data_IF_465890657756
#
_entry.id   IF_465890657756
#
_cell.length_a   1.000
_cell.length_b   1.000
_cell.length_c   1.000
_cell.angle_alpha   90.00
_cell.angle_beta   90.00
_cell.angle_gamma   90.00
#
_symmetry.space_group_name_H-M   'P 1'
#
loop_
_entity.id
_entity.type
_entity.pdbx_description
1 polymer ?
#
# COMPACT_ATOMS: atom_id res chain seq x y z
N UNK A 1 15.68 -4.95 -11.44
CA UNK A 1 13.86 -5.05 -11.23
C UNK A 1 13.71 -5.54 -9.92
N UNK A 2 13.61 -4.66 -9.44
CA UNK A 2 13.34 -4.45 -8.03
C UNK A 2 12.06 -4.99 -7.61
N UNK A 3 11.81 -6.34 -6.67
CA UNK A 3 10.98 -7.19 -6.51
C UNK A 3 9.51 -6.24 -6.17
N UNK A 4 8.26 -6.38 -7.12
CA UNK A 4 7.34 -5.59 -7.04
C UNK A 4 6.11 -5.98 -6.48
N UNK A 5 6.21 -5.71 -5.03
CA UNK A 5 4.92 -6.60 -4.30
C UNK A 5 3.57 -6.55 -4.73
N UNK A 6 3.09 -8.10 -5.27
CA UNK A 6 2.10 -7.95 -6.05
C UNK A 6 0.85 -8.13 -4.78
N UNK A 7 -0.34 -8.21 -5.45
CA UNK A 7 -1.21 -8.38 -4.95
C UNK A 7 -1.82 -9.65 -4.02
N UNK A 8 -1.14 -10.99 -4.17
CA UNK A 8 -1.14 -12.06 -3.66
C UNK A 8 -0.15 -11.86 -2.51
N UNK A 9 0.75 -11.57 -2.46
CA UNK A 9 1.85 -11.44 -1.27
C UNK A 9 1.54 -10.04 -0.17
N UNK A 10 0.58 -9.35 -0.62
CA UNK A 10 0.00 -8.47 0.29
C UNK A 10 -1.29 -9.11 0.95
N UNK A 11 -2.21 -10.15 0.23
CA UNK A 11 -3.12 -10.65 0.83
C UNK A 11 -2.83 -11.50 2.13
N UNK A 12 -1.73 -12.17 1.92
CA UNK A 12 -1.05 -13.38 2.93
C UNK A 12 -0.42 -12.54 4.07
N UNK A 13 -0.89 -11.04 4.27
CA UNK A 13 0.09 -10.06 5.74
C UNK A 13 -1.14 -10.22 5.91
N UNK A 14 -1.17 -10.10 7.48
CA UNK A 14 -1.60 -9.98 8.51
C UNK A 14 -2.18 -8.34 8.48
N UNK A 15 -3.08 -8.00 9.21
CA UNK A 15 -3.14 -6.46 9.19
C UNK A 15 -2.55 -5.36 9.60
N UNK A 16 -1.91 -5.98 10.97
CA UNK A 16 -0.85 -5.22 11.15
C UNK A 16 0.31 -5.38 10.36
N UNK A 17 1.00 -6.14 10.03
CA UNK A 17 1.66 -6.14 8.61
C UNK A 17 1.21 -5.21 7.55
N UNK A 18 0.39 -5.28 7.12
CA UNK A 18 -0.33 -3.89 6.12
C UNK A 18 -0.40 -2.52 6.78
N UNK A 19 -0.67 -2.50 7.73
CA UNK A 19 -0.35 -0.92 8.39
C UNK A 19 1.03 -0.53 8.48
N UNK A 20 1.71 -1.48 8.98
CA UNK A 20 2.99 -1.15 9.21
C UNK A 20 3.52 -0.81 7.79
N UNK A 21 3.70 -1.58 6.46
CA UNK A 21 4.27 -1.27 5.22
C UNK A 21 3.18 0.07 4.68
N UNK A 22 2.00 0.26 5.24
CA UNK A 22 1.34 1.44 4.33
C UNK A 22 2.00 2.71 5.19
N UNK A 23 2.47 2.40 6.40
CA UNK A 23 3.17 3.40 7.17
C UNK A 23 4.48 3.88 6.06
N UNK A 24 5.47 2.85 6.68
CA UNK A 24 6.79 2.96 5.63
C UNK A 24 6.74 3.34 4.25
N UNK A 25 5.56 2.73 3.30
CA UNK A 25 5.57 3.14 1.95
C UNK A 25 5.03 4.87 2.09
N UNK A 26 4.28 5.04 2.58
CA UNK A 26 4.06 6.80 2.92
C UNK A 26 5.06 7.56 3.31
N UNK A 27 6.12 7.18 4.33
CA UNK A 27 7.11 8.12 4.55
C UNK A 27 7.87 7.95 3.47
N UNK A 28 8.33 7.11 3.07
CA UNK A 28 9.49 6.55 1.69
C UNK A 28 8.82 7.19 0.44
N UNK A 29 7.55 7.73 0.09
CA UNK A 29 6.83 8.40 -0.94
C UNK A 29 6.91 9.98 0.01
N UNK A 30 7.19 10.39 0.94
CA UNK A 30 6.94 11.53 1.37
C UNK A 30 8.56 11.96 1.01
N UNK A 31 9.90 11.06 1.47
CA UNK A 31 10.89 11.57 1.36
C UNK A 31 11.46 11.60 -0.20
N UNK A 32 10.86 10.80 -1.16
CA UNK A 32 10.83 10.95 -2.40
C UNK A 32 10.69 11.85 -2.75
N UNK A 33 9.49 12.60 -2.47
CA UNK A 33 8.78 13.89 -2.74
C UNK A 33 9.77 14.76 -2.47
N UNK A 34 10.18 14.98 -1.43
CA UNK A 34 10.88 16.23 -0.83
C UNK A 34 12.63 16.08 -1.25
N UNK A 35 13.10 14.88 -1.81
CA UNK A 35 14.00 14.96 -2.96
C UNK A 35 14.13 15.22 -4.04
N UNK A 36 12.78 14.93 -4.94
CA UNK A 36 12.05 15.19 -6.28
C UNK A 36 12.12 16.66 -6.15
N UNK A 37 12.07 17.45 -5.54
CA UNK A 37 11.66 18.64 -5.34
C UNK A 37 13.04 19.53 -5.44
N UNK A 38 14.41 19.06 -5.10
CA UNK A 38 15.01 19.43 -4.77
C UNK A 38 16.21 19.38 -5.68
N UNK A 39 16.11 17.70 -6.02
CA UNK A 39 17.05 17.40 -7.23
C UNK A 39 16.56 16.05 -8.49
N UNK A 40 17.01 16.01 -8.96
CA UNK A 40 16.57 15.08 -10.13
C UNK A 40 16.45 13.53 -9.43
N UNK A 41 15.51 13.16 -9.79
CA UNK A 41 16.12 11.23 -8.70
C UNK A 41 16.78 10.65 -9.55
N UNK A 42 17.38 10.06 -9.20
CA UNK A 42 17.83 8.80 -9.77
C UNK A 42 16.46 7.71 -10.37
N UNK A 43 15.83 7.93 -9.47
CA UNK A 43 14.77 6.53 -9.80
C UNK A 43 13.58 7.28 -9.87
N UNK A 44 12.58 7.79 -10.55
CA UNK A 44 11.45 8.64 -10.64
C UNK A 44 10.02 7.18 -10.73
N UNK A 45 10.77 5.77 -11.10
CA UNK A 45 9.68 5.38 -10.58
C UNK A 45 9.14 4.74 -9.75
N UNK A 46 10.52 5.14 -8.71
CA UNK A 46 9.94 4.34 -7.15
C UNK A 46 8.69 5.27 -6.78
N UNK A 47 8.34 6.80 -7.14
CA UNK A 47 7.79 7.34 -6.68
C UNK A 47 5.93 6.54 -7.23
N UNK A 48 6.11 6.18 -8.48
CA UNK A 48 4.51 5.28 -9.08
C UNK A 48 4.52 4.02 -8.32
N UNK A 49 5.62 3.54 -8.22
CA UNK A 49 5.74 2.27 -6.99
C UNK A 49 5.35 1.97 -5.83
N UNK A 50 5.86 3.46 -5.15
CA UNK A 50 4.94 3.35 -3.51
C UNK A 50 3.84 3.87 -3.99
N UNK A 51 2.94 4.54 -5.02
CA UNK A 51 1.71 4.95 -5.28
C UNK A 51 1.10 3.79 -4.98
N UNK A 52 1.63 2.88 -6.28
CA UNK A 52 0.75 2.06 -6.45
C UNK A 52 0.83 0.48 -5.21
N UNK A 53 1.45 0.64 -4.30
CA UNK A 53 1.40 -0.26 -3.21
C UNK A 53 0.65 0.54 -2.42
N UNK A 54 0.58 1.62 -2.11
CA UNK A 54 -0.31 2.46 -1.20
C UNK A 54 -1.90 2.08 -1.25
N UNK A 55 -2.26 2.52 -2.76
CA UNK A 55 -3.33 2.16 -3.23
C UNK A 55 -3.46 0.54 -3.09
N UNK A 56 -2.80 -0.40 -2.98
CA UNK A 56 -3.05 -1.91 -2.98
C UNK A 56 -3.64 -2.05 -1.99
N UNK A 57 -2.75 -2.01 -0.84
CA UNK A 57 -3.03 -2.05 0.23
C UNK A 57 -4.15 -1.30 0.79
N UNK A 58 -4.64 0.28 0.98
CA UNK A 58 -5.97 0.26 1.22
C UNK A 58 -6.88 -0.30 0.42
N UNK A 59 -6.67 -0.62 -1.10
CA UNK A 59 -8.18 -1.51 -1.55
C UNK A 59 -7.99 -2.58 -0.55
N UNK A 60 -6.90 -3.79 0.08
CA UNK A 60 -7.34 -4.97 0.20
C UNK A 60 -7.63 -4.58 1.97
N UNK A 61 -7.50 -3.61 2.76
CA UNK A 61 -7.92 -3.06 3.85
C UNK A 61 -9.80 -2.79 3.48
N UNK A 62 -9.94 -2.60 2.81
CA UNK A 62 -11.45 -2.17 2.52
C UNK A 62 -12.04 -3.21 2.25
N UNK A 63 -11.48 -4.23 0.95
CA UNK A 63 -11.80 -5.51 0.78
C UNK A 63 -12.34 -6.42 2.11
N UNK A 64 -11.14 -6.09 3.34
CA UNK A 64 -11.74 -7.29 4.47
C UNK A 64 -12.29 -6.59 5.11
N UNK A 65 -12.47 -5.29 5.32
CA UNK A 65 -14.05 -4.61 5.99
C UNK A 65 -15.03 -4.83 5.52
N UNK A 66 -15.15 -4.58 4.55
CA UNK A 66 -16.44 -5.10 3.46
C UNK A 66 -16.62 -6.32 3.92
N UNK A 67 -15.87 -7.40 3.78
CA UNK A 67 -16.64 -8.84 4.03
C UNK A 67 -16.83 -8.47 5.16
N UNK A 68 -16.24 -8.47 6.63
CA UNK A 68 -16.22 -8.35 7.68
C UNK A 68 -17.71 -7.45 8.36
N UNK A 69 -17.82 -6.34 7.56
CA UNK A 69 -19.60 -5.80 7.87
C UNK A 69 -20.39 -6.85 6.63
N UNK A 70 -20.11 -7.67 5.82
CA UNK A 70 -20.85 -8.38 4.78
C UNK A 70 -21.36 -9.29 5.99
N UNK A 71 -20.33 -10.23 7.05
CA UNK A 71 -20.47 -11.28 7.40
C UNK A 71 -21.47 -10.91 8.88
N UNK A 72 -21.56 -9.81 9.27
CA UNK A 72 -22.04 -9.56 10.23
C UNK A 72 -23.73 -9.06 10.08
N UNK A 73 -24.22 -8.84 9.03
CA UNK A 73 -25.61 -8.52 8.83
C UNK A 73 -26.22 -9.83 8.78
N UNK A 74 -27.70 -9.85 9.44
CA UNK A 74 -27.81 -11.14 9.55
C UNK A 74 -29.17 -11.01 8.38
N UNK A 75 -28.76 -12.55 7.90
CA UNK A 75 -30.03 -13.06 7.01
C UNK A 75 -31.65 -12.92 7.41
N UNK A 76 -32.20 -11.51 6.66
CA UNK A 76 -33.43 -11.63 6.72
C UNK A 76 -34.26 -12.41 6.49
#
# INVERSE_FOLDING_TARGET
MGKTTTASELREMSDEQLALTLKESRESLFRLRLQAETERLDAPSELKRHRRLIARIKTIQNERARAAAAAAAPPA
#
